data_IF_431556826402
#
_entry.id   IF_431556826402
#
_cell.length_a   1.000
_cell.length_b   1.000
_cell.length_c   1.000
_cell.angle_alpha   90.00
_cell.angle_beta   90.00
_cell.angle_gamma   90.00
#
_symmetry.space_group_name_H-M   'P 1'
#
loop_
_entity.id
_entity.type
_entity.pdbx_description
1 polymer ?
#
# COMPACT_ATOMS: atom_id res chain seq x y z
N UNK A 1 -17.77 -11.15 6.52
CA UNK A 1 -18.31 -10.80 5.58
C UNK A 1 -16.92 -10.23 5.17
N UNK A 2 -16.42 -11.19 3.23
CA UNK A 2 -14.93 -11.69 3.26
C UNK A 2 -14.47 -9.61 2.32
N UNK A 3 -13.67 -9.36 3.02
CA UNK A 3 -13.01 -8.43 2.45
C UNK A 3 -12.77 -7.96 1.06
N UNK A 4 -13.12 -7.07 -0.04
CA UNK A 4 -13.05 -6.98 -1.06
C UNK A 4 -11.59 -7.01 -1.57
N UNK A 5 -10.89 -8.11 -2.63
CA UNK A 5 -9.17 -8.13 -2.74
C UNK A 5 -8.97 -7.61 -3.98
N UNK A 6 -7.74 -6.92 -3.85
CA UNK A 6 -7.27 -6.75 -4.96
C UNK A 6 -5.65 -6.83 -5.58
N UNK A 7 -5.54 -7.47 -6.65
CA UNK A 7 -4.74 -7.81 -7.59
C UNK A 7 -3.22 -6.57 -7.51
N UNK A 8 -2.39 -6.74 -7.23
CA UNK A 8 -0.92 -5.85 -7.21
C UNK A 8 -0.32 -6.34 -7.69
N UNK A 9 0.29 -6.18 -8.93
CA UNK A 9 1.49 -6.60 -9.93
C UNK A 9 2.50 -5.45 -9.56
N UNK A 10 3.81 -6.22 -9.14
CA UNK A 10 4.87 -5.24 -9.28
C UNK A 10 5.94 -5.82 -9.88
N UNK A 11 6.29 -5.60 -11.34
CA UNK A 11 7.07 -6.17 -12.61
C UNK A 11 6.67 -7.71 -12.41
N UNK A 12 7.24 -8.63 -11.99
CA UNK A 12 7.35 -10.13 -11.96
C UNK A 12 6.50 -10.76 -10.62
N UNK A 13 6.78 -9.39 -9.59
CA UNK A 13 6.11 -9.89 -8.07
C UNK A 13 4.53 -10.18 -8.16
N UNK A 14 3.55 -10.94 -7.91
CA UNK A 14 1.94 -10.80 -7.78
C UNK A 14 1.79 -10.86 -6.49
N UNK A 15 1.26 -10.23 -5.92
CA UNK A 15 0.22 -10.04 -4.55
C UNK A 15 -0.67 -10.11 -4.23
N UNK A 16 -1.90 -10.24 -3.35
CA UNK A 16 -2.87 -10.29 -3.47
C UNK A 16 -3.36 -9.28 -1.82
N UNK A 17 -4.03 -8.29 -1.87
CA UNK A 17 -4.37 -7.64 -0.44
C UNK A 17 -6.01 -7.74 -0.52
N UNK A 18 -6.19 -7.64 0.71
CA UNK A 18 -7.94 -7.50 1.12
C UNK A 18 -8.11 -6.03 1.84
N UNK A 19 -9.00 -5.22 1.07
CA UNK A 19 -8.85 -4.02 1.66
C UNK A 19 -10.37 -3.94 2.87
N UNK A 20 -10.54 -3.18 3.82
CA UNK A 20 -11.27 -2.92 5.17
C UNK A 20 -12.56 -2.18 4.52
N UNK A 21 -13.07 -2.12 5.03
CA UNK A 21 -14.56 -1.30 4.70
C UNK A 21 -14.08 0.67 5.05
N UNK A 22 -13.76 0.63 4.66
CA UNK A 22 -13.10 2.22 4.99
C UNK A 22 -13.47 2.85 3.97
N UNK A 23 -13.92 4.49 3.84
CA UNK A 23 -13.86 5.44 3.12
C UNK A 23 -13.39 5.26 2.36
N UNK A 24 -12.16 5.61 1.90
CA UNK A 24 -10.67 5.71 1.38
C UNK A 24 -10.12 4.35 0.54
N UNK A 25 -10.83 2.73 1.18
CA UNK A 25 -10.62 1.83 0.70
C UNK A 25 -11.67 1.67 -0.49
N UNK A 26 -13.16 2.49 0.03
CA UNK A 26 -14.11 2.34 -1.35
C UNK A 26 -13.80 3.12 -2.52
N UNK A 27 -13.25 4.88 -2.31
CA UNK A 27 -12.53 5.56 -3.23
C UNK A 27 -11.23 4.59 -3.95
N UNK A 28 -10.78 4.11 -3.34
CA UNK A 28 -9.44 2.94 -4.28
C UNK A 28 -10.12 1.92 -4.97
N UNK A 29 -11.60 1.48 -4.54
CA UNK A 29 -11.72 0.51 -5.47
C UNK A 29 -12.27 0.66 -6.59
N UNK A 30 -13.00 1.97 -6.43
CA UNK A 30 -13.91 2.54 -7.69
C UNK A 30 -12.80 3.79 -8.75
N UNK A 31 -11.76 3.72 -8.43
CA UNK A 31 -10.39 3.81 -8.74
C UNK A 31 -9.64 3.00 -9.57
N UNK A 32 -9.90 1.46 -9.17
CA UNK A 32 -10.05 0.54 -10.19
C UNK A 32 -9.84 0.57 -11.59
N UNK A 33 -9.22 -0.15 -12.46
CA UNK A 33 -7.73 -0.28 -12.05
C UNK A 33 -6.65 0.99 -12.46
N UNK A 34 -5.79 0.55 -11.94
CA UNK A 34 -4.27 1.94 -11.87
C UNK A 34 -3.35 0.99 -11.92
N UNK A 35 -2.49 2.16 -13.28
CA UNK A 35 -1.28 1.81 -13.09
C UNK A 35 0.13 2.97 -12.85
N UNK A 36 0.99 2.86 -12.25
CA UNK A 36 1.48 3.90 -11.98
C UNK A 36 3.48 3.43 -11.74
N UNK A 37 4.01 4.06 -11.81
CA UNK A 37 5.74 3.92 -11.66
C UNK A 37 5.69 3.93 -10.13
N UNK A 38 6.03 2.59 -9.56
CA UNK A 38 6.10 2.10 -7.97
C UNK A 38 7.81 3.24 -7.64
N UNK A 39 7.55 3.56 -6.92
CA UNK A 39 9.07 3.95 -5.41
C UNK A 39 9.68 2.91 -4.16
N UNK A 40 10.63 3.07 -4.49
CA UNK A 40 10.91 2.11 -2.94
C UNK A 40 11.62 3.30 -1.75
N UNK A 41 11.01 3.18 -0.71
CA UNK A 41 11.39 3.94 0.54
C UNK A 41 12.28 2.91 1.62
N UNK A 42 13.22 2.47 1.99
CA UNK A 42 13.57 1.16 2.73
C UNK A 42 12.67 0.35 2.18
N UNK A 43 12.05 -0.80 3.24
CA UNK A 43 11.13 -2.09 3.03
C UNK A 43 9.87 -1.20 2.56
N UNK A 44 9.02 -0.75 2.11
CA UNK A 44 7.95 0.34 1.40
C UNK A 44 8.02 0.39 -0.06
N UNK A 45 6.53 0.48 -0.69
CA UNK A 45 6.97 0.78 -2.34
C UNK A 45 5.54 1.75 -2.06
N UNK A 46 5.81 2.86 -2.64
CA UNK A 46 4.49 3.80 -2.50
C UNK A 46 4.66 4.25 -4.24
N UNK A 47 3.43 4.48 -4.88
CA UNK A 47 3.18 5.03 -6.18
C UNK A 47 1.82 6.21 -6.03
N UNK A 48 1.69 7.22 -6.72
CA UNK A 48 0.85 8.15 -6.51
C UNK A 48 -0.53 7.37 -7.05
N UNK A 49 -1.83 7.49 -6.91
CA UNK A 49 -2.83 6.85 -7.41
C UNK A 49 -3.99 8.56 -7.81
N UNK A 50 -4.82 8.05 -8.32
CA UNK A 50 -5.93 9.10 -8.63
C UNK A 50 -7.25 9.29 -7.87
N UNK A 51 -6.62 8.92 -6.09
CA UNK A 51 -7.68 8.86 -5.14
C UNK A 51 -7.16 10.68 -4.84
N UNK A 52 -8.10 11.29 -4.20
CA UNK A 52 -8.22 12.13 -2.89
C UNK A 52 -8.89 11.60 -1.55
N UNK A 53 -8.46 11.68 -0.69
CA UNK A 53 -8.81 12.02 0.94
C UNK A 53 -8.18 12.40 1.78
N UNK A 54 -8.56 12.72 3.14
CA UNK A 54 -7.97 13.44 4.21
C UNK A 54 -7.64 12.45 5.10
N UNK A 55 -6.75 12.69 6.12
CA UNK A 55 -6.55 11.98 7.03
C UNK A 55 -7.58 11.36 7.41
N UNK A 56 -7.73 9.83 7.90
CA UNK A 56 -9.28 9.36 8.58
C UNK A 56 -8.28 8.12 9.21
N UNK A 57 -8.59 7.87 10.24
CA UNK A 57 -7.97 7.15 11.60
C UNK A 57 -6.27 6.41 11.09
N UNK A 58 -5.75 7.71 10.70
CA UNK A 58 -4.66 7.47 10.26
C UNK A 58 -3.68 7.28 11.06
N UNK A 59 -2.56 6.28 10.76
CA UNK A 59 -2.07 5.57 11.25
C UNK A 59 -0.05 5.54 11.40
N UNK A 60 0.58 6.14 12.30
CA UNK A 60 1.75 6.58 12.14
C UNK A 60 2.83 4.77 12.08
N UNK A 61 2.42 4.01 12.94
CA UNK A 61 2.86 2.57 13.00
C UNK A 61 1.90 1.46 11.86
N UNK A 62 2.37 0.71 11.65
CA UNK A 62 1.62 -0.05 10.52
C UNK A 62 2.30 -1.71 11.01
N UNK A 63 1.45 -2.49 10.76
CA UNK A 63 1.54 -4.36 10.38
C UNK A 63 2.70 -4.55 9.59
N UNK A 64 3.28 -5.37 9.16
CA UNK A 64 3.85 -6.27 8.16
C UNK A 64 2.80 -6.41 7.29
N UNK A 65 2.91 -6.30 5.88
CA UNK A 65 1.82 -6.45 4.59
C UNK A 65 0.57 -5.55 5.12
N UNK A 66 0.60 -4.52 5.72
CA UNK A 66 -0.03 -3.14 5.46
C UNK A 66 -0.14 -2.89 4.32
N UNK A 67 -1.49 -2.14 3.63
CA UNK A 67 -1.37 -1.42 2.47
C UNK A 67 -2.44 -0.41 3.54
N UNK A 68 -1.54 0.95 2.79
CA UNK A 68 -1.88 2.61 3.26
C UNK A 68 -2.19 3.05 1.84
N UNK A 69 -2.78 4.44 2.39
CA UNK A 69 -2.85 5.33 1.79
C UNK A 69 -2.11 6.70 2.42
N UNK A 70 -1.60 7.67 1.58
CA UNK A 70 -0.68 8.83 2.27
C UNK A 70 -1.33 9.53 1.47
N UNK A 71 -1.79 10.73 2.39
CA UNK A 71 -2.59 11.63 2.12
C UNK A 71 -2.01 12.81 1.04
N UNK A 72 -0.83 13.65 1.80
CA UNK A 72 -0.12 14.40 1.23
C UNK A 72 0.77 14.05 -0.11
N UNK A 73 0.70 12.77 -0.54
CA UNK A 73 1.41 12.45 -1.64
C UNK A 73 0.39 11.88 -2.37
N UNK A 74 -0.65 11.31 -2.21
CA UNK A 74 -1.91 11.06 -2.91
C UNK A 74 -1.80 9.54 -3.84
N UNK A 75 -0.99 8.91 -2.70
CA UNK A 75 -0.10 7.69 -2.81
C UNK A 75 -0.49 6.50 -1.84
N UNK A 76 -0.72 5.40 -2.77
CA UNK A 76 -1.24 4.12 -2.09
C UNK A 76 0.79 3.13 -1.66
N UNK A 77 0.68 3.26 -0.53
CA UNK A 77 1.78 2.53 0.27
C UNK A 77 1.90 1.11 0.81
N UNK A 78 2.49 0.45 0.38
CA UNK A 78 2.86 -1.12 0.49
C UNK A 78 4.01 -1.44 1.30
N UNK A 79 3.63 -1.97 2.91
CA UNK A 79 4.52 -1.77 3.49
C UNK A 79 4.88 -3.60 4.10
N UNK A 80 6.61 -4.00 3.65
CA UNK A 80 6.92 -5.32 3.99
C UNK A 80 7.82 -5.24 4.86
N UNK A 81 8.04 -4.21 5.80
CA UNK A 81 9.25 -3.87 6.26
C UNK A 81 9.52 -3.02 6.56
N UNK A 82 10.68 -2.57 7.68
CA UNK A 82 11.10 -1.52 7.58
C UNK A 82 11.66 -0.52 7.14
N UNK A 83 11.07 0.53 7.29
CA UNK A 83 11.49 1.63 6.44
C UNK A 83 12.36 3.07 7.35
N UNK A 84 12.96 3.58 6.95
CA UNK A 84 13.99 4.92 7.32
C UNK A 84 13.15 5.45 8.47
N UNK A 85 11.63 5.78 8.93
CA UNK A 85 10.79 6.21 9.90
C UNK A 85 11.07 5.23 10.80
N UNK A 86 11.04 3.96 10.83
CA UNK A 86 10.88 2.59 11.82
C UNK A 86 12.03 3.08 13.15
N UNK A 87 11.51 3.05 14.21
CA UNK A 87 11.90 2.85 15.78
C UNK A 87 12.07 1.54 16.06
N UNK A 88 12.96 1.15 16.13
CA UNK A 88 13.25 -0.31 16.71
C UNK A 88 12.40 -1.85 16.01
N UNK A 89 11.64 -2.22 16.11
CA UNK A 89 11.09 -3.48 15.35
C UNK A 89 9.60 -2.90 15.20
N UNK A 90 9.10 -1.42 15.04
CA UNK A 90 7.96 -1.48 14.19
C UNK A 90 8.09 -0.85 13.06
N UNK A 91 7.25 -1.28 11.89
CA UNK A 91 7.17 -0.27 10.77
C UNK A 91 6.34 1.14 10.87
N UNK A 92 7.04 1.75 10.47
CA UNK A 92 6.51 3.41 10.34
C UNK A 92 6.35 4.18 9.16
N UNK A 93 5.44 4.57 8.50
CA UNK A 93 5.29 5.33 7.41
C UNK A 93 6.03 6.74 7.47
N UNK A 94 6.39 7.37 6.70
CA UNK A 94 7.04 9.00 6.93
C UNK A 94 6.59 9.40 7.22
N UNK A 95 4.55 9.85 7.36
CA UNK A 95 3.46 10.45 8.37
C UNK A 95 2.95 9.71 8.24
N UNK A 96 1.95 9.89 9.16
CA UNK A 96 0.14 9.15 8.99
C UNK A 96 -0.50 8.78 7.92
N UNK A 97 -0.65 7.30 8.03
CA UNK A 97 -1.32 6.54 6.66
C UNK A 97 -3.04 6.31 6.84
N UNK A 98 -3.95 6.51 6.19
CA UNK A 98 -5.00 5.59 5.97
C UNK A 98 -4.95 4.32 6.05
N UNK A 99 -5.06 3.17 7.26
CA UNK A 99 -4.57 1.75 6.53
C UNK A 99 -5.85 1.38 5.95
N UNK A 100 -5.94 0.62 4.69
CA UNK A 100 -6.77 0.56 3.44
C UNK A 100 -7.06 -0.76 4.26
N UNK A 101 -5.88 -1.78 4.38
CA UNK A 101 -6.29 -3.54 4.29
C UNK A 101 -4.52 -3.86 4.57
N UNK A 102 -4.78 -5.54 4.10
CA UNK A 102 -3.21 -5.81 4.44
C UNK A 102 -2.80 -6.76 3.20
N UNK A 103 -2.13 -6.80 2.53
CA UNK A 103 -1.62 -7.99 1.76
C UNK A 103 -1.37 -9.95 2.57
N UNK A 104 -1.86 -10.73 1.39
CA UNK A 104 -2.86 -11.70 1.93
C UNK A 104 -1.53 -12.83 1.35
N UNK A 105 -0.83 -13.28 2.84
CA UNK A 105 -0.08 -14.02 2.35
C UNK A 105 1.55 -13.37 2.51
N UNK A 106 2.91 -13.73 2.07
CA UNK A 106 3.85 -13.07 2.02
C UNK A 106 4.63 -11.66 1.22
N UNK A 107 4.62 -10.32 2.28
CA UNK A 107 4.72 -9.22 1.91
C UNK A 107 6.06 -9.45 1.22
N UNK A 108 7.16 -10.08 1.31
CA UNK A 108 8.52 -9.94 1.44
C UNK A 108 9.24 -10.39 0.30
N UNK A 109 8.35 -10.90 -0.61
CA UNK A 109 8.62 -11.07 -2.10
C UNK A 109 8.73 -9.32 -2.62
N UNK A 110 7.94 -8.53 -2.27
CA UNK A 110 8.04 -6.97 -2.79
C UNK A 110 9.32 -6.55 -2.47
N UNK A 111 10.06 -6.82 -2.11
CA UNK A 111 11.52 -6.09 -1.56
C UNK A 111 12.51 -6.45 -2.96
N UNK A 112 12.50 -7.54 -3.67
CA UNK A 112 12.75 -7.80 -5.33
C UNK A 112 12.58 -6.67 -5.95
N UNK A 113 11.17 -5.79 -5.68
CA UNK A 113 11.07 -5.31 -6.86
C UNK A 113 11.84 -3.69 -6.66
N UNK A 114 12.27 -3.09 -7.60
CA UNK A 114 13.05 -2.18 -7.50
C UNK A 114 12.37 -1.07 -7.81
N UNK A 115 13.12 0.60 -7.62
CA UNK A 115 12.39 1.70 -8.05
C UNK A 115 12.50 2.14 -9.45
N UNK A 116 11.13 2.50 -9.54
CA UNK A 116 10.64 2.88 -11.10
C UNK A 116 10.15 1.46 -11.71
N UNK A 117 9.81 0.13 -10.96
CA UNK A 117 9.00 -0.83 -11.16
C UNK A 117 7.64 -0.16 -12.01
N UNK A 118 6.99 -0.65 -12.66
CA UNK A 118 5.81 -0.67 -12.97
C UNK A 118 4.87 -1.14 -12.43
N UNK A 119 3.63 -1.13 -11.61
CA UNK A 119 2.75 -0.84 -10.77
C UNK A 119 1.58 -1.37 -11.28
N UNK A 120 0.80 -1.80 -11.31
CA UNK A 120 -0.46 -2.20 -11.74
C UNK A 120 -1.62 -3.29 -10.59
N UNK A 121 -2.51 -2.26 -10.32
CA UNK A 121 -3.44 -2.30 -9.17
C UNK A 121 -5.15 -2.64 -10.37
N UNK A 122 -5.48 -3.99 -9.55
CA UNK A 122 -6.92 -4.40 -10.08
C UNK A 122 -7.53 -4.56 -9.30
N UNK A 123 -8.80 -4.81 -9.46
CA UNK A 123 -9.96 -5.84 -8.56
C UNK A 123 -9.26 -7.23 -8.89
N UNK A 124 -9.36 -8.01 -7.77
CA UNK A 124 -8.90 -9.66 -7.79
C UNK A 124 -9.97 -10.62 -8.39
#
# INVERSE_FOLDING_TARGET
MAGRRIRITAGDHLVTAVLNSSYTSDLLWDALPIEASGSTWGDEIYFRIPVEDEEDDAQEVVEMGAVGYWPPGQALCLFFGRTPASIGDEIRPASAVNVLGDIEGDATVLKEVASGTNIRVEQA
#
